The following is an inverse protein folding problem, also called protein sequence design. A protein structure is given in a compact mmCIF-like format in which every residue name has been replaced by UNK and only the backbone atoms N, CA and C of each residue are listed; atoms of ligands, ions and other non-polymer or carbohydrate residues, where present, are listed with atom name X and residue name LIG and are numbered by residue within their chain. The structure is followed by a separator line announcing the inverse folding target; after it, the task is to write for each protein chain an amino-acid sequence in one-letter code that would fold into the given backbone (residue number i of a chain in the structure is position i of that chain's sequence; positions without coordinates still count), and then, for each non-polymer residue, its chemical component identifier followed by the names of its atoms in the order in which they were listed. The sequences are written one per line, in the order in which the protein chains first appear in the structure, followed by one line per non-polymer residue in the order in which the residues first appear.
data_IF_115139710846
#
_entry.id   IF_115139710846
#
_cell.length_a   1.000
_cell.length_b   1.000
_cell.length_c   1.000
_cell.angle_alpha   90.00
_cell.angle_beta   90.00
_cell.angle_gamma   90.00
#
_symmetry.space_group_name_H-M   'P 1'
#
loop_
_entity.id
_entity.type
_entity.pdbx_description
1 polymer ?
#
# COMPACT_ATOMS: atom_id res chain seq x y z
N UNK A 1 13.13 -7.00 -15.24
CA UNK A 1 13.63 -5.70 -14.64
C UNK A 1 12.76 -4.26 -14.85
N UNK A 2 12.05 -3.44 -14.26
CA UNK A 2 11.64 -2.12 -14.81
C UNK A 2 12.68 -1.21 -14.53
N UNK A 3 13.03 -0.66 -15.99
CA UNK A 3 14.14 0.47 -15.95
C UNK A 3 13.78 2.03 -15.93
N UNK A 4 13.99 2.51 -14.56
CA UNK A 4 13.61 3.52 -14.62
C UNK A 4 13.82 5.13 -15.76
N UNK A 5 15.05 4.65 -16.90
CA UNK A 5 14.97 5.52 -17.35
C UNK A 5 14.32 5.80 -18.61
N UNK A 6 13.70 4.56 -19.38
CA UNK A 6 12.74 4.20 -20.27
C UNK A 6 11.32 3.59 -19.85
N UNK A 7 11.15 3.51 -18.85
CA UNK A 7 10.05 2.90 -18.39
C UNK A 7 8.84 3.57 -18.33
N UNK A 8 7.58 2.97 -18.09
CA UNK A 8 6.71 3.80 -17.68
C UNK A 8 6.07 3.88 -16.38
N UNK A 9 6.22 4.37 -14.94
CA UNK A 9 5.19 3.74 -14.22
C UNK A 9 4.09 4.34 -13.94
N UNK A 10 2.72 3.71 -13.41
CA UNK A 10 1.40 4.53 -13.33
C UNK A 10 1.42 4.28 -11.80
N UNK A 11 0.89 5.52 -11.71
CA UNK A 11 0.56 5.14 -9.37
C UNK A 11 -0.56 5.89 -9.66
N UNK A 12 -1.40 5.15 -9.14
CA UNK A 12 -3.01 5.45 -9.27
C UNK A 12 -3.24 5.57 -7.94
N UNK A 13 -4.23 6.56 -7.19
CA UNK A 13 -4.72 7.40 -6.14
C UNK A 13 -3.23 8.20 -5.61
N UNK A 14 -2.67 9.08 -7.19
CA UNK A 14 -1.08 9.62 -6.97
C UNK A 14 -2.05 11.23 -5.83
N UNK A 15 -3.12 11.73 -6.13
CA UNK A 15 -3.74 12.58 -5.03
C UNK A 15 -3.96 12.38 -4.05
N UNK A 16 -3.89 11.18 -3.30
CA UNK A 16 -3.83 10.54 -1.75
C UNK A 16 -2.55 10.58 -0.92
N UNK A 17 -2.67 10.84 0.05
CA UNK A 17 -1.41 10.91 1.08
C UNK A 17 -0.16 10.16 0.87
N UNK A 18 -0.37 8.46 -0.09
CA UNK A 18 0.91 7.79 -0.09
C UNK A 18 1.62 8.26 -1.49
N UNK A 19 0.21 8.19 -2.21
CA UNK A 19 0.86 8.91 -3.69
C UNK A 19 1.24 9.98 -3.90
N UNK A 20 0.96 11.35 -2.93
CA UNK A 20 1.79 12.04 -3.11
C UNK A 20 3.08 11.83 -2.56
N UNK A 21 3.40 10.84 -1.57
CA UNK A 21 4.47 10.75 -0.76
C UNK A 21 5.63 10.19 -1.82
N UNK A 22 4.82 9.67 -2.89
CA UNK A 22 5.70 8.33 -3.95
C UNK A 22 5.93 9.41 -5.34
N UNK A 23 5.08 10.17 -5.34
CA UNK A 23 5.29 11.65 -6.30
C UNK A 23 7.15 12.18 -5.89
N UNK A 24 6.63 12.66 -4.74
CA UNK A 24 8.07 13.10 -4.09
C UNK A 24 8.79 12.25 -4.17
N UNK A 25 9.03 11.92 -3.52
CA UNK A 25 9.94 10.43 -3.33
C UNK A 25 10.84 9.55 -5.02
N UNK A 26 10.06 9.48 -6.11
CA UNK A 26 10.43 8.51 -7.03
C UNK A 26 10.11 9.66 -8.00
N UNK A 27 9.96 10.82 -8.44
CA UNK A 27 10.27 11.84 -9.77
C UNK A 27 11.75 12.31 -10.12
N UNK A 28 12.71 11.95 -8.66
CA UNK A 28 13.97 12.03 -9.42
C UNK A 28 14.23 11.54 -10.02
N UNK A 29 14.26 9.64 -9.51
CA UNK A 29 14.74 8.73 -10.30
C UNK A 29 14.18 8.35 -11.21
N UNK A 30 13.24 8.11 -11.68
CA UNK A 30 12.01 7.88 -12.33
C UNK A 30 11.52 8.75 -13.42
N UNK A 31 11.74 8.45 -14.75
CA UNK A 31 11.84 9.74 -15.97
C UNK A 31 10.08 9.66 -16.54
N UNK A 32 9.78 8.31 -16.33
CA UNK A 32 8.03 8.22 -16.86
C UNK A 32 7.16 8.02 -15.74
N UNK A 33 6.93 9.01 -14.96
CA UNK A 33 5.56 9.05 -14.36
C UNK A 33 4.32 8.89 -14.83
N UNK A 34 3.33 8.27 -14.95
CA UNK A 34 1.80 8.52 -14.97
C UNK A 34 0.99 8.56 -13.77
N UNK A 35 0.61 9.76 -13.58
CA UNK A 35 0.05 9.10 -12.33
C UNK A 35 -1.98 9.46 -12.67
N UNK A 36 -2.65 8.96 -11.80
CA UNK A 36 -4.03 9.30 -12.04
C UNK A 36 -4.40 8.97 -10.62
N UNK A 37 -6.04 9.74 -10.42
CA UNK A 37 -6.56 10.17 -9.57
C UNK A 37 -7.89 10.67 -10.07
N UNK A 38 -8.87 10.38 -8.96
CA UNK A 38 -10.46 10.99 -8.80
C UNK A 38 -10.26 12.27 -9.26
N UNK A 39 -9.28 12.99 -8.43
CA UNK A 39 -9.18 14.11 -8.12
C UNK A 39 -7.83 14.98 -8.92
N UNK A 40 -7.88 16.22 -8.87
CA UNK A 40 -6.86 16.57 -9.83
C UNK A 40 -5.50 16.78 -9.41
N UNK A 41 -4.60 16.64 -9.91
CA UNK A 41 -2.71 16.29 -9.23
C UNK A 41 -1.86 17.80 -9.46
N UNK A 42 -2.05 18.54 -8.15
CA UNK A 42 -1.44 19.93 -8.35
C UNK A 42 -0.16 19.85 -8.41
N UNK A 43 1.03 21.00 -9.51
CA UNK A 43 1.87 21.33 -9.84
C UNK A 43 2.36 19.80 -10.14
N UNK A 44 2.37 19.14 -11.37
CA UNK A 44 2.89 18.32 -12.08
C UNK A 44 4.52 18.65 -12.56
N UNK A 45 5.26 17.72 -12.02
CA UNK A 45 6.46 17.70 -12.86
C UNK A 45 6.91 17.66 -14.21
N UNK A 46 8.49 17.97 -14.93
CA UNK A 46 7.86 18.14 -16.34
C UNK A 46 8.02 16.63 -16.41
N UNK A 47 8.24 15.42 -15.90
CA UNK A 47 8.55 14.01 -16.09
C UNK A 47 7.07 13.01 -15.35
N UNK A 48 5.94 13.95 -15.24
CA UNK A 48 4.74 13.45 -14.75
C UNK A 48 3.62 13.85 -15.63
N UNK A 49 3.06 12.76 -15.97
CA UNK A 49 1.45 12.48 -16.78
C UNK A 49 0.50 12.98 -16.08
N UNK A 50 -0.19 13.48 -15.73
CA UNK A 50 -1.63 13.44 -15.39
C UNK A 50 -2.92 12.93 -15.77
N UNK A 51 -3.12 12.07 -15.77
CA UNK A 51 -5.00 11.85 -16.22
C UNK A 51 -5.97 11.63 -14.95
N UNK A 52 -6.50 12.51 -15.08
CA UNK A 52 -8.31 12.39 -14.33
C UNK A 52 -8.82 11.12 -14.40
N UNK A 53 -9.23 10.06 -13.58
CA UNK A 53 -10.04 8.49 -14.29
C UNK A 53 -10.33 8.06 -12.92
N UNK A 54 -11.74 7.64 -12.78
CA UNK A 54 -12.02 6.70 -11.86
C UNK A 54 -12.08 5.72 -12.14
N UNK A 55 -11.24 4.61 -11.43
CA UNK A 55 -11.42 2.79 -11.77
C UNK A 55 -12.50 2.01 -12.17
N UNK A 56 -14.22 2.65 -11.60
CA UNK A 56 -14.87 2.74 -12.01
C UNK A 56 -15.15 2.71 -13.85
N UNK A 57 -14.96 3.82 -14.48
CA UNK A 57 -14.74 4.13 -15.45
C UNK A 57 -13.66 3.05 -16.95
N UNK A 58 -14.25 2.34 -17.37
CA UNK A 58 -13.28 0.83 -18.18
C UNK A 58 -12.84 1.94 -19.17
N UNK A 59 -12.92 2.86 -20.09
CA UNK A 59 -12.59 3.68 -20.83
C UNK A 59 -11.30 4.70 -20.28
N UNK A 60 -11.58 5.01 -19.06
CA UNK A 60 -10.58 5.80 -18.62
C UNK A 60 -8.97 4.84 -18.15
N UNK A 61 -9.63 3.92 -17.70
CA UNK A 61 -8.42 2.31 -16.98
C UNK A 61 -7.68 1.83 -18.38
N UNK A 62 -8.30 2.08 -19.84
CA UNK A 62 -7.47 1.44 -20.37
C UNK A 62 -7.22 2.82 -21.09
N UNK A 63 -7.29 3.87 -21.12
CA UNK A 63 -6.31 5.24 -21.22
C UNK A 63 -5.12 5.29 -20.82
N UNK A 64 -5.42 5.00 -19.11
CA UNK A 64 -4.07 5.07 -18.32
C UNK A 64 -3.03 3.93 -18.68
N UNK A 65 -3.49 2.72 -19.08
CA UNK A 65 -2.72 1.55 -19.01
C UNK A 65 -1.98 1.72 -20.50
N UNK A 66 -1.83 2.90 -21.74
CA UNK A 66 -0.94 3.02 -22.52
C UNK A 66 0.57 3.20 -22.31
N UNK A 67 0.93 2.14 -22.81
CA UNK A 67 2.68 1.85 -22.25
C UNK A 67 3.15 2.13 -21.27
N UNK A 68 2.02 1.32 -20.30
CA UNK A 68 3.01 1.16 -18.95
C UNK A 68 3.12 -0.19 -18.62
N UNK A 69 4.44 0.05 -18.31
CA UNK A 69 5.64 -1.11 -17.91
C UNK A 69 5.06 -1.59 -16.52
N UNK A 70 4.77 -1.02 -15.48
CA UNK A 70 4.66 -1.33 -14.44
C UNK A 70 3.26 -0.26 -13.38
N UNK A 71 2.40 -0.93 -12.77
CA UNK A 71 1.53 -0.24 -11.85
C UNK A 71 1.74 -0.21 -10.58
N UNK A 72 1.55 1.09 -9.93
CA UNK A 72 1.56 1.32 -8.44
C UNK A 72 0.19 1.53 -8.11
N UNK A 73 -0.72 0.40 -7.66
CA UNK A 73 -2.02 0.30 -7.31
C UNK A 73 -1.93 0.91 -5.97
N UNK A 74 -2.56 2.54 -5.48
CA UNK A 74 -2.44 2.79 -4.06
C UNK A 74 -4.07 3.49 -4.08
N UNK A 75 -4.99 2.82 -4.98
CA UNK A 75 -6.59 3.18 -5.21
C UNK A 75 -6.77 2.47 -4.24
N UNK A 76 -8.00 3.32 -3.33
CA UNK A 76 -8.53 2.12 -2.28
C UNK A 76 -9.42 3.21 -0.97
N UNK A 77 -10.18 3.01 -0.86
CA UNK A 77 -11.63 3.09 0.56
C UNK A 77 -11.26 2.66 1.45
N UNK A 78 -11.78 3.08 2.76
CA UNK A 78 -11.21 2.65 3.86
C UNK A 78 -12.08 3.89 4.87
N UNK A 79 -12.04 3.19 5.90
CA UNK A 79 -12.93 4.18 7.09
C UNK A 79 -14.50 4.44 7.32
N UNK A 80 -14.47 5.50 6.85
CA UNK A 80 -16.04 5.79 6.80
C UNK A 80 -16.82 5.39 5.22
N UNK A 81 -16.64 4.70 4.25
CA UNK A 81 -17.48 4.67 3.02
C UNK A 81 -18.37 3.39 3.42
N UNK A 82 -19.27 3.52 2.36
CA UNK A 82 -20.38 2.46 2.73
C UNK A 82 -19.63 1.35 2.20
N UNK A 83 -20.53 -0.16 2.14
CA UNK A 83 -20.16 -1.67 2.13
C UNK A 83 -20.01 -1.06 0.47
N UNK A 84 -21.21 -0.34 -0.36
CA UNK A 84 -21.39 -0.44 -1.72
C UNK A 84 -20.27 0.16 -2.40
N UNK A 85 -19.21 1.25 -1.97
CA UNK A 85 -18.10 2.07 -2.31
C UNK A 85 -17.62 1.30 -2.35
N UNK A 86 -16.66 0.19 -0.92
CA UNK A 86 -16.00 -0.83 -0.99
C UNK A 86 -16.12 -2.06 -1.89
N UNK A 87 -17.41 -2.63 -2.40
CA UNK A 87 -17.35 -2.76 -3.46
C UNK A 87 -16.77 -2.49 -4.77
N UNK A 88 -17.78 -1.24 -4.82
CA UNK A 88 -17.27 -0.71 -6.06
C UNK A 88 -15.42 -0.15 -6.41
N UNK A 89 -15.22 0.33 -5.50
CA UNK A 89 -13.42 0.76 -5.48
C UNK A 89 -12.46 -0.35 -5.26
N UNK A 90 -12.84 -1.26 -3.89
CA UNK A 90 -11.40 -2.11 -3.62
C UNK A 90 -12.06 -3.41 -4.28
N UNK A 91 -12.78 -3.72 -4.80
CA UNK A 91 -13.59 -5.34 -5.65
C UNK A 91 -13.29 -4.88 -6.97
N UNK A 92 -14.41 -4.19 -7.64
CA UNK A 92 -14.55 -4.36 -9.05
C UNK A 92 -13.87 -3.00 -9.22
N UNK A 93 -13.64 -1.97 -8.87
CA UNK A 93 -12.36 -1.16 -9.41
C UNK A 93 -10.88 -1.78 -9.79
N UNK A 94 -10.63 -2.26 -8.16
CA UNK A 94 -9.41 -3.21 -8.20
C UNK A 94 -9.08 -4.41 -9.56
N UNK A 95 -10.12 -4.80 -9.67
CA UNK A 95 -10.34 -6.16 -10.33
C UNK A 95 -10.21 -5.43 -12.27
N UNK A 96 -10.44 -4.42 -12.72
CA UNK A 96 -10.69 -3.91 -13.74
C UNK A 96 -9.31 -3.62 -13.81
N UNK A 97 -8.68 -2.72 -12.80
CA UNK A 97 -7.55 -2.11 -13.37
C UNK A 97 -6.42 -3.50 -13.43
N UNK A 98 -6.49 -4.36 -12.85
CA UNK A 98 -6.07 -5.42 -12.65
C UNK A 98 -5.62 -6.35 -14.21
N UNK A 99 -6.67 -6.25 -14.42
CA UNK A 99 -7.15 -6.91 -15.98
C UNK A 99 -6.49 -5.85 -17.00
N UNK A 100 -7.11 -4.86 -17.06
CA UNK A 100 -6.60 -3.82 -18.03
C UNK A 100 -4.88 -4.21 -18.39
N UNK A 101 -4.28 -4.02 -16.66
CA UNK A 101 -3.05 -4.17 -16.57
C UNK A 101 -2.41 -5.24 -17.44
N UNK A 102 -2.94 -6.41 -17.43
CA UNK A 102 -2.61 -7.71 -17.76
C UNK A 102 -3.22 -7.63 -19.46
N UNK A 103 -4.02 -6.79 -19.84
CA UNK A 103 -4.50 -6.79 -21.71
C UNK A 103 -3.52 -5.97 -21.70
N UNK A 104 -3.01 -5.00 -21.38
CA UNK A 104 -1.62 -4.19 -21.74
C UNK A 104 -0.35 -4.45 -21.49
N UNK A 105 -0.06 -6.08 -21.34
CA UNK A 105 0.98 -6.57 -21.47
C UNK A 105 2.15 -5.83 -20.09
N UNK A 106 1.22 -5.06 -19.22
CA UNK A 106 2.01 -4.69 -17.63
C UNK A 106 3.08 -5.90 -16.85
N UNK A 107 4.27 -5.67 -16.69
CA UNK A 107 4.95 -6.87 -16.23
C UNK A 107 5.08 -6.83 -14.90
N UNK A 108 4.28 -5.80 -14.09
CA UNK A 108 4.68 -5.81 -12.54
C UNK A 108 3.84 -4.50 -11.96
N UNK A 109 3.03 -5.24 -10.85
CA UNK A 109 2.13 -4.78 -10.15
C UNK A 109 2.66 -4.46 -8.68
N UNK A 110 3.37 -3.67 -7.90
CA UNK A 110 3.02 -2.80 -6.54
C UNK A 110 1.95 -2.21 -5.97
N UNK A 111 1.38 -3.18 -4.74
CA UNK A 111 -0.13 -3.30 -4.77
C UNK A 111 -0.11 -2.85 -2.74
N UNK A 112 -0.66 -1.72 -2.74
CA UNK A 112 -1.23 -1.64 -1.81
C UNK A 112 -2.19 -2.19 -0.73
N UNK A 113 -1.81 -3.05 -0.26
CA UNK A 113 -2.60 -4.18 0.70
C UNK A 113 -2.10 -3.39 2.25
N UNK A 114 -3.13 -4.33 3.22
CA UNK A 114 -2.91 -3.55 4.33
C UNK A 114 -2.71 -4.89 5.79
N UNK A 115 -2.08 -3.96 7.16
CA UNK A 115 -1.39 -4.48 8.26
C UNK A 115 -3.18 -5.05 8.24
N UNK A 116 -4.26 -4.55 7.90
CA UNK A 116 -5.34 -4.98 8.30
C UNK A 116 -5.81 -6.36 7.86
N UNK A 117 -4.97 -6.90 6.37
CA UNK A 117 -5.40 -8.28 6.07
C UNK A 117 -5.02 -9.11 6.83
N UNK A 118 -4.44 -9.18 8.22
CA UNK A 118 -3.93 -10.11 9.38
C UNK A 118 -4.03 -9.57 10.17
N UNK A 119 -4.68 -8.15 10.39
CA UNK A 119 -5.31 -7.58 11.84
C UNK A 119 -5.61 -8.33 13.29
N UNK A 120 -6.74 -9.38 12.96
CA UNK A 120 -6.95 -10.56 13.84
C UNK A 120 -6.04 -11.15 14.55
N UNK A 121 -4.88 -11.44 14.09
CA UNK A 121 -3.75 -12.00 14.95
C UNK A 121 -3.60 -10.98 16.33
N UNK A 122 -3.23 -11.70 17.50
CA UNK A 122 -2.62 -11.13 18.56
C UNK A 122 -1.36 -11.08 18.56
N UNK A 123 -1.53 -9.67 19.53
CA UNK A 123 -0.07 -8.44 19.37
C UNK A 123 0.97 -9.42 19.84
N UNK A 124 1.06 -10.33 20.81
CA UNK A 124 1.58 -11.23 21.25
C UNK A 124 3.19 -12.25 20.06
N UNK A 125 1.65 -12.35 18.94
CA UNK A 125 2.37 -13.58 18.14
C UNK A 125 3.28 -12.53 16.79
N UNK A 126 4.04 -12.85 16.35
CA UNK A 126 5.10 -12.42 15.51
C UNK A 126 4.71 -12.72 14.12
N UNK A 127 3.75 -11.65 13.61
CA UNK A 127 3.54 -12.20 12.08
C UNK A 127 4.57 -11.70 10.94
N UNK A 128 4.61 -12.82 10.38
CA UNK A 128 5.18 -13.06 9.25
C UNK A 128 3.94 -12.58 7.77
N UNK A 129 4.52 -12.56 6.71
CA UNK A 129 4.54 -12.19 5.31
C UNK A 129 3.87 -13.37 4.76
N UNK A 130 4.48 -14.45 5.70
CA UNK A 130 4.14 -16.52 4.98
C UNK A 130 2.69 -16.58 5.85
N UNK A 131 2.26 -16.36 6.99
CA UNK A 131 1.18 -16.68 7.51
C UNK A 131 -0.26 -16.56 7.30
N UNK A 132 -1.35 -17.12 7.06
CA UNK A 132 -2.54 -16.94 6.28
C UNK A 132 -3.01 -15.26 6.83
N UNK A 133 -4.07 -15.09 5.59
CA UNK A 133 -4.81 -13.74 5.83
C UNK A 133 -5.85 -14.10 7.16
N UNK A 134 -5.87 -12.95 7.87
CA UNK A 134 -6.83 -12.86 9.33
C UNK A 134 -6.79 -11.40 9.14
N UNK A 135 -8.05 -11.33 8.35
CA UNK A 135 -8.48 -9.70 8.26
C UNK A 135 -9.27 -9.13 9.50
N UNK A 136 -8.79 -8.13 10.05
CA UNK A 136 -10.18 -7.50 11.01
C UNK A 136 -11.60 -6.94 10.39
N UNK A 137 -11.53 -6.50 9.52
CA UNK A 137 -12.67 -5.93 8.61
C UNK A 137 -12.65 -6.42 7.33
N UNK A 138 -13.92 -6.26 6.73
CA UNK A 138 -13.95 -6.24 5.55
C UNK A 138 -13.33 -4.96 4.40
N UNK A 139 -12.68 -4.17 4.71
CA UNK A 139 -11.42 -3.35 4.36
C UNK A 139 -10.54 -4.18 4.57
N UNK A 140 -9.94 -5.20 5.18
CA UNK A 140 -9.24 -5.94 5.49
C UNK A 140 -8.97 -6.89 4.58
N UNK A 141 -10.68 -7.63 4.50
CA UNK A 141 -10.57 -8.52 3.55
C UNK A 141 -10.76 -8.37 2.07
N UNK A 142 -10.68 -6.84 1.45
CA UNK A 142 -10.94 -6.89 0.35
C UNK A 142 -9.21 -6.49 -0.31
N UNK A 143 -8.49 -5.91 1.10
CA UNK A 143 -6.91 -6.25 0.89
C UNK A 143 -6.23 -7.56 0.74
N UNK A 144 -6.87 -8.62 1.38
CA UNK A 144 -6.71 -9.83 1.46
C UNK A 144 -6.73 -10.64 0.04
N UNK A 145 -7.83 -9.97 -0.57
CA UNK A 145 -7.97 -10.56 -1.58
C UNK A 145 -7.23 -10.33 -2.53
N UNK A 146 -6.98 -8.69 -2.21
CA UNK A 146 -6.03 -8.34 -3.62
C UNK A 146 -4.64 -9.16 -4.02
N UNK A 147 -4.49 -9.63 -2.54
CA UNK A 147 -2.94 -10.72 -2.78
C UNK A 147 -3.32 -11.36 -3.13
N UNK A 148 -4.69 -12.19 -3.07
CA UNK A 148 -5.06 -13.73 -3.53
C UNK A 148 -5.23 -13.32 -5.63
N UNK A 149 -5.81 -12.56 -5.71
CA UNK A 149 -5.97 -11.79 -6.85
C UNK A 149 -4.21 -11.91 -8.30
N UNK A 150 -3.60 -10.99 -7.35
CA UNK A 150 -1.91 -11.16 -7.90
C UNK A 150 -1.61 -12.32 -8.08
N UNK A 151 -1.35 -13.45 -6.69
CA UNK A 151 -0.84 -14.88 -7.14
C UNK A 151 -1.90 -15.31 -7.75
N UNK A 152 -2.71 -15.53 -8.08
CA UNK A 152 -3.53 -15.62 -9.37
C UNK A 152 -3.30 -15.27 -10.68
N UNK A 153 -3.01 -14.48 -11.15
CA UNK A 153 -2.42 -13.72 -12.18
C UNK A 153 -0.98 -13.80 -12.42
N UNK A 154 -0.03 -14.11 -11.64
CA UNK A 154 1.87 -14.43 -11.59
C UNK A 154 1.38 -15.96 -11.84
N UNK A 155 0.84 -16.74 -11.32
CA UNK A 155 0.44 -18.11 -11.79
C UNK A 155 0.21 -19.01 -13.05
N UNK A 156 -0.90 -17.59 -13.87
CA UNK A 156 -1.74 -17.36 -15.33
C UNK A 156 -1.34 -17.05 -16.01
N UNK A 157 -0.12 -15.60 -15.69
CA UNK A 157 0.19 -15.08 -16.61
C UNK A 157 0.84 -14.37 -16.52
N UNK A 158 2.15 -14.59 -15.65
CA UNK A 158 3.52 -14.42 -15.36
C UNK A 158 3.64 -12.97 -14.57
N UNK A 159 2.46 -12.30 -14.57
CA UNK A 159 2.86 -10.90 -13.99
C UNK A 159 3.23 -10.93 -12.28
N UNK A 160 4.53 -10.06 -12.21
CA UNK A 160 5.17 -9.97 -10.76
C UNK A 160 4.17 -9.56 -10.06
N UNK A 161 4.68 -9.21 -8.92
CA UNK A 161 3.41 -8.49 -7.97
C UNK A 161 4.55 -8.17 -6.58
N UNK A 162 4.50 -7.37 -5.76
CA UNK A 162 4.58 -7.22 -4.63
C UNK A 162 3.16 -6.04 -3.94
N UNK A 163 2.98 -7.32 -2.68
CA UNK A 163 1.83 -6.74 -2.45
C UNK A 163 2.26 -6.50 -0.96
N UNK A 164 2.22 -4.90 -0.08
CA UNK A 164 2.74 -4.15 0.42
C UNK A 164 1.72 -4.17 1.65
N UNK A 165 1.68 -4.96 2.91
CA UNK A 165 1.12 -5.21 3.92
C UNK A 165 1.19 -3.74 4.72
N UNK A 166 0.65 -2.34 4.42
CA UNK A 166 1.01 -1.27 4.86
C UNK A 166 0.96 -0.97 6.05
N UNK A 167 1.27 -0.97 7.05
CA UNK A 167 1.12 -0.22 8.78
C UNK A 167 0.30 1.37 8.68
N UNK A 168 0.65 2.02 10.10
CA UNK A 168 0.32 3.09 9.94
C UNK A 168 1.16 4.26 8.76
N UNK A 169 0.47 4.29 7.96
CA UNK A 169 1.43 5.63 7.07
C UNK A 169 0.65 7.19 7.84
N UNK A 170 1.77 7.67 8.34
CA UNK A 170 1.47 9.32 8.52
C UNK A 170 2.90 10.19 8.18
N UNK A 171 2.78 11.28 8.66
CA UNK A 171 3.96 12.05 8.02
C UNK A 171 4.80 11.95 9.65
N UNK A 172 4.09 11.68 10.53
CA UNK A 172 4.61 11.05 12.16
C UNK A 172 3.69 10.39 12.43
N UNK A 173 4.33 9.40 13.87
CA UNK A 173 3.76 8.45 14.27
C UNK A 173 2.32 9.47 15.58
N UNK A 174 1.78 9.03 15.81
CA UNK A 174 0.75 10.14 16.62
C UNK A 174 -0.21 9.37 17.65
N UNK A 175 0.30 7.74 17.78
CA UNK A 175 -0.02 6.66 18.95
C UNK A 175 0.79 5.76 19.26
N UNK A 176 0.55 5.03 20.53
CA UNK A 176 1.53 3.89 20.95
C UNK A 176 1.77 3.14 19.85
N UNK A 177 0.35 2.66 19.28
CA UNK A 177 0.19 1.54 18.17
C UNK A 177 1.37 2.27 16.41
N UNK A 178 1.25 3.64 16.43
CA UNK A 178 2.13 3.93 15.55
C UNK A 178 3.74 3.59 15.79
N UNK A 179 4.14 3.47 17.05
CA UNK A 179 5.59 3.05 17.32
C UNK A 179 6.23 1.79 17.00
N UNK A 180 4.74 1.10 16.27
CA UNK A 180 5.24 -0.67 16.01
C UNK A 180 5.00 -0.58 14.46
N UNK A 181 4.34 0.34 14.18
CA UNK A 181 3.59 0.32 12.97
C UNK A 181 3.72 0.92 11.90
N UNK A 182 4.20 2.05 12.25
CA UNK A 182 4.40 3.68 11.53
C UNK A 182 5.39 2.85 10.36
N UNK A 183 4.94 3.70 9.34
CA UNK A 183 5.60 3.63 7.49
C UNK A 183 5.62 5.03 7.22
N UNK A 184 6.93 5.52 7.31
CA UNK A 184 7.52 7.49 6.72
C UNK A 184 7.18 7.05 5.52
N UNK A 185 6.43 8.77 5.19
CA UNK A 185 6.71 9.07 3.43
C UNK A 185 8.32 8.69 2.96
N UNK A 186 9.09 9.01 3.66
CA UNK A 186 10.40 8.34 3.28
C UNK A 186 10.82 6.70 2.94
N UNK A 187 10.08 5.99 3.87
CA UNK A 187 10.32 4.29 3.80
C UNK A 187 9.17 3.76 3.11
N UNK A 188 8.02 4.63 2.78
CA UNK A 188 7.42 4.04 1.61
C UNK A 188 7.44 4.73 0.14
N UNK A 189 8.02 5.59 -0.16
CA UNK A 189 8.99 5.61 -1.69
C UNK A 189 10.45 4.55 -1.58
N UNK A 190 10.47 4.47 -0.66
CA UNK A 190 11.98 3.39 -0.53
C UNK A 190 11.69 2.23 -0.68
N UNK A 191 10.36 1.62 -0.16
CA UNK A 191 9.64 -0.02 -0.44
C UNK A 191 9.12 0.04 -1.87
N UNK A 192 8.48 0.93 -2.29
CA UNK A 192 8.34 0.88 -3.71
C UNK A 192 9.00 1.30 -4.74
N UNK A 193 10.28 1.46 -4.80
CA UNK A 193 11.34 1.86 -5.23
C UNK A 193 12.55 0.51 -5.32
N UNK A 194 12.39 0.07 -4.58
CA UNK A 194 13.05 -1.71 -4.10
C UNK A 194 11.95 -2.71 -4.98
N UNK A 195 10.69 -2.57 -4.24
CA UNK A 195 9.75 -3.33 -5.51
C UNK A 195 9.83 -3.11 -6.75
N UNK A 196 9.84 -1.72 -7.59
CA UNK A 196 9.98 -1.80 -9.19
C UNK A 196 11.18 -2.26 -9.77
N UNK A 197 12.12 -2.01 -9.03
CA UNK A 197 13.88 -2.16 -9.37
C UNK A 197 14.29 -3.85 -9.22
N UNK A 198 13.26 -4.40 -8.26
CA UNK A 198 13.68 -6.01 -8.41
C UNK A 198 13.60 -6.72 -9.64
N UNK A 199 14.85 -7.02 -10.13
CA UNK A 199 14.47 -8.17 -10.75
C UNK A 199 13.48 -9.27 -11.25
N UNK A 200 13.29 -9.67 -10.14
CA UNK A 200 12.54 -10.92 -10.26
C UNK A 200 11.67 -10.55 -8.83
N UNK A 201 10.92 -10.24 -8.60
CA UNK A 201 9.96 -10.41 -7.14
C UNK A 201 9.19 -11.39 -7.30
N UNK A 202 9.25 -12.14 -8.16
CA UNK A 202 7.76 -13.16 -8.33
C UNK A 202 6.46 -12.86 -7.99
N UNK A 203 5.93 -13.11 -6.77
CA UNK A 203 4.30 -13.07 -6.25
C UNK A 203 4.88 -12.82 -4.64
N UNK A 204 5.56 -11.42 -4.73
CA UNK A 204 5.70 -11.18 -2.83
C UNK A 204 4.28 -10.39 -2.32
N UNK A 205 4.40 -11.06 -0.68
CA UNK A 205 3.50 -10.16 0.17
C UNK A 205 4.85 -9.72 1.04
N UNK A 206 4.81 -8.50 1.31
CA UNK A 206 5.95 -7.77 2.57
C UNK A 206 5.10 -6.97 2.94
N UNK A 207 5.78 -6.58 4.71
CA UNK A 207 5.33 -5.56 5.74
C UNK A 207 5.72 -4.35 5.07
N UNK A 208 4.76 -3.40 5.08
CA UNK A 208 5.29 -2.17 4.63
C UNK A 208 5.73 -1.16 5.97
N UNK A 209 6.40 -1.53 6.89
CA UNK A 209 6.73 -0.35 7.90
C UNK A 209 8.07 0.10 8.15
N UNK A 210 8.37 1.10 8.66
CA UNK A 210 9.62 1.77 9.07
C UNK A 210 10.83 0.99 9.78
N UNK A 211 11.80 1.81 9.90
CA UNK A 211 12.92 0.09 10.72
C UNK A 211 12.08 0.71 12.49
N UNK A 212 11.15 0.51 12.94
CA UNK A 212 10.59 0.61 13.50
C UNK A 212 11.13 0.32 15.67
N UNK A 213 11.38 0.02 16.27
CA UNK A 213 12.11 -0.05 17.62
C UNK A 213 11.24 -1.14 18.06
N UNK A 214 10.15 -1.16 18.28
CA UNK A 214 8.52 -1.69 18.77
C UNK A 214 8.22 -2.32 18.08
N UNK A 215 8.49 -2.95 16.92
CA UNK A 215 8.04 -3.60 15.58
C UNK A 215 7.68 -5.31 16.26
N UNK A 216 6.35 -5.59 15.49
CA UNK A 216 6.04 -6.94 15.96
C UNK A 216 5.85 -8.14 15.28
N UNK A 217 6.37 -7.53 13.93
CA UNK A 217 6.15 -8.93 12.71
C UNK A 217 7.69 -8.41 12.36
N UNK A 218 7.77 -10.02 11.40
CA UNK A 218 9.03 -10.33 11.11
C UNK A 218 9.26 -10.41 9.51
N UNK A 219 9.76 -9.86 8.83
CA UNK A 219 9.61 -10.20 7.29
C UNK A 219 11.14 -10.42 6.89
N UNK A 220 11.54 -11.50 6.25
CA UNK A 220 12.39 -12.25 5.65
C UNK A 220 12.30 -11.10 4.01
N UNK A 221 11.85 -11.26 3.61
CA UNK A 221 11.49 -10.27 2.36
C UNK A 221 11.89 -9.11 2.06
N UNK A 222 11.79 -8.30 3.18
CA UNK A 222 12.75 -6.77 2.99
C UNK A 222 14.14 -6.99 2.72
N UNK A 223 15.21 -7.94 3.14
CA UNK A 223 16.65 -8.78 2.30
C UNK A 223 16.47 -8.62 1.16
N UNK A 224 15.63 -9.92 0.96
CA UNK A 224 15.26 -10.46 -0.36
C UNK A 224 14.91 -9.27 -1.38
N UNK A 225 13.99 -8.45 -1.05
CA UNK A 225 13.64 -7.43 -1.63
C UNK A 225 14.72 -6.13 -2.16
N UNK A 226 15.76 -5.75 -0.91
CA UNK A 226 17.09 -5.08 -0.62
C UNK A 226 16.03 -3.88 0.12
N UNK A 227 15.12 -3.94 0.29
CA UNK A 227 14.42 -2.53 1.47
C UNK A 227 15.30 -2.46 2.49
N UNK A 228 15.70 -1.52 2.58
CA UNK A 228 16.44 -1.04 4.48
C UNK A 228 15.53 0.21 4.80
N UNK A 229 15.04 0.27 5.40
CA UNK A 229 14.09 1.10 6.50
C UNK A 229 15.07 2.07 6.67
N UNK A 230 14.87 3.80 6.69
CA UNK A 230 16.28 4.37 7.75
C UNK A 230 15.11 4.99 9.00
N UNK A 231 14.09 5.33 8.71
CA UNK A 231 12.62 6.37 9.95
C UNK A 231 12.63 5.30 10.82
N UNK A 232 12.26 5.90 11.96
CA UNK A 232 12.14 4.98 13.25
C UNK A 232 11.08 6.08 13.74
N UNK A 233 9.88 5.38 14.48
CA UNK A 233 8.90 5.74 15.41
C UNK A 233 9.57 6.31 16.78
N UNK A 234 10.16 5.71 17.61
CA UNK A 234 10.97 5.63 18.84
C UNK A 234 11.49 7.27 18.67
N UNK A 235 12.11 7.44 17.74
CA UNK A 235 12.70 8.88 17.08
C UNK A 235 11.58 10.20 17.86
N UNK A 236 10.36 9.47 17.49
CA UNK A 236 9.38 10.66 17.85
C UNK A 236 8.19 10.77 19.28
N UNK A 237 8.92 9.85 20.26
CA UNK A 237 8.64 9.34 21.51
C UNK A 237 8.66 11.08 22.21
N UNK A 238 9.44 11.63 22.29
CA UNK A 238 9.41 12.67 23.28
C UNK A 238 8.25 13.80 22.71
N UNK A 239 7.96 13.88 21.48
CA UNK A 239 6.74 14.85 20.86
C UNK A 239 5.34 14.26 21.54
N UNK A 240 5.09 12.86 21.49
CA UNK A 240 4.01 11.84 21.80
C UNK A 240 4.12 12.60 23.20
N UNK A 241 5.49 11.81 23.88
CA UNK A 241 4.84 12.32 25.43
C UNK A 241 4.53 13.75 25.35
N UNK A 242 5.14 14.48 24.83
CA UNK A 242 4.50 15.98 24.94
C UNK A 242 3.38 16.40 24.41
N UNK A 243 2.47 15.48 23.55
CA UNK A 243 1.04 14.86 22.90
C UNK A 243 -0.35 14.88 24.75
N UNK A 244 0.39 14.09 25.62
CA UNK A 244 0.06 13.15 26.65
C UNK A 244 -0.24 12.07 26.29
N UNK A 245 0.14 11.30 25.33
CA UNK A 245 0.11 9.84 25.02
C UNK A 245 0.76 8.36 25.69
N UNK A 246 0.58 8.29 26.13
CA UNK A 246 0.89 7.03 27.09
C UNK A 246 2.14 6.12 26.13
N UNK A 247 3.30 6.31 26.30
CA UNK A 247 3.93 5.32 25.04
C UNK A 247 4.41 4.07 25.94
N UNK A 248 4.69 4.04 27.54
CA UNK A 248 5.26 3.35 27.92
C UNK A 248 4.12 1.88 28.98
N UNK A 249 3.18 2.52 28.76
CA UNK A 249 1.85 1.96 29.06
C UNK A 249 1.99 0.17 28.52
N UNK A 250 0.97 -0.72 28.63
CA UNK A 250 0.18 -1.77 28.22
C UNK A 250 -0.33 -1.46 26.74
N UNK A 251 -0.18 -2.33 26.07
CA UNK A 251 -0.76 -2.05 24.53
C UNK A 251 -2.38 -2.03 24.65
N UNK A 252 -2.63 -1.21 23.73
CA UNK A 252 -4.19 -0.85 24.52
C UNK A 252 -5.41 -1.86 23.70
N UNK A 253 -4.73 -2.64 22.78
CA UNK A 253 -5.07 -3.16 21.93
C UNK A 253 -4.59 -4.83 22.10
N UNK A 254 -4.85 -5.73 22.08
CA UNK A 254 -4.81 -7.02 21.69
C UNK A 254 -4.83 -7.50 21.08
N UNK A 255 -4.54 -7.20 19.63
CA UNK A 255 -4.45 -7.83 18.16
C UNK A 255 -4.04 -6.60 17.31
N UNK A 256 -2.92 -7.20 15.87
CA UNK A 256 -2.51 -6.55 15.48
C UNK A 256 -2.52 -4.95 14.95
N UNK A 257 -4.41 -4.96 14.42
CA UNK A 257 -5.40 -4.47 13.73
C UNK A 257 -5.59 -3.09 14.51
N UNK A 258 -5.44 -3.25 15.74
CA UNK A 258 -5.94 -2.32 16.91
C UNK A 258 -7.64 -2.20 16.86
N UNK A 259 -7.92 -1.09 17.28
CA UNK A 259 -9.59 -0.88 17.27
C UNK A 259 -10.23 -1.18 15.64
N UNK A 260 -9.66 -1.59 14.68
CA UNK A 260 -10.11 -2.12 13.75
C UNK A 260 -10.97 -3.29 14.30
N UNK A 261 -10.12 -4.23 14.94
CA UNK A 261 -10.05 -5.24 15.13
C UNK A 261 -11.01 -6.12 15.94
N UNK A 262 -12.06 -5.12 16.71
CA UNK A 262 -13.37 -4.99 17.24
C UNK A 262 -14.55 -3.71 17.31
N UNK A 263 -13.88 -2.92 16.32
CA UNK A 263 -15.02 -2.21 15.53
C UNK A 263 -16.44 -2.71 14.98
N UNK A 264 -17.57 -2.53 15.48
CA UNK A 264 -18.71 -3.30 14.63
C UNK A 264 -17.87 -3.06 13.14
N UNK A 265 -18.72 -3.71 12.56
CA UNK A 265 -18.48 -3.45 10.50
C UNK A 265 -19.92 -2.40 10.66
N UNK A 266 -19.55 -0.95 9.79
CA UNK A 266 -20.41 0.02 9.89
C UNK A 266 -21.44 -0.42 8.89
N UNK A 267 -22.94 0.09 9.76
CA UNK A 267 -24.42 -1.02 8.96
C UNK A 267 -23.79 0.38 7.47
N UNK A 268 -24.29 -0.51 6.34
CA UNK A 268 -24.93 0.72 5.48
C UNK A 268 -25.36 1.75 5.88
N UNK A 269 -25.13 3.12 5.01
CA UNK A 269 -25.81 4.39 5.28
C UNK A 269 -26.73 4.29 4.45
N UNK A 270 -27.84 4.59 5.16
CA UNK A 270 -29.61 5.12 4.93
C UNK A 270 -29.35 6.37 4.20
#
# INVERSE_FOLDING_TARGET
MIDPATDRVLITGAAGAIGTALRNGLRANWRRLRLTDVRPIADPAPNEECIIADVSDRAAIERMMDGVAAVVYMTGVGGNYTIEDLFRVNARGMFDVFEAARLAGVQRIVYASSNHAFGCYPISERVSPALPPRPDSLYGTFKAWGEVMLRGYFDRHGIRSVSLRIGTYRPLPIDQRSLATWLSPGDVARLVDCALRHPDPGCLVVNGYSNNTRIKTFDPNWEFLGYRPQDNAEDHVPMLRGMGVDVDGPWEWPEHGGSHARAPERPTGR
#
